data_IF_402394050791
#
_entry.id   IF_402394050791
#
_cell.length_a   1.000
_cell.length_b   1.000
_cell.length_c   1.000
_cell.angle_alpha   90.00
_cell.angle_beta   90.00
_cell.angle_gamma   90.00
#
_symmetry.space_group_name_H-M   'P 1'
#
loop_
_entity.id
_entity.type
_entity.pdbx_description
1 polymer ?
#
# COMPACT_ATOMS: atom_id res chain seq x y z
N UNK A 1 -47.13 1.04 -43.56
CA UNK A 1 -46.45 1.71 -41.98
C UNK A 1 -46.12 0.78 -41.24
N UNK A 2 -47.12 -0.60 -41.21
CA UNK A 2 -46.52 -1.57 -40.09
C UNK A 2 -45.26 -1.95 -40.65
N UNK A 3 -44.73 -2.99 -41.56
CA UNK A 3 -43.79 -3.76 -42.19
C UNK A 3 -42.69 -2.83 -41.83
N UNK A 4 -42.58 -1.15 -42.00
CA UNK A 4 -41.37 -0.89 -41.84
C UNK A 4 -40.72 -0.14 -40.27
N UNK A 5 -42.09 -0.11 -39.61
CA UNK A 5 -41.89 -0.29 -38.05
C UNK A 5 -41.36 -1.26 -37.67
N UNK A 6 -41.94 -2.56 -37.45
CA UNK A 6 -41.52 -4.05 -37.96
C UNK A 6 -40.05 -4.02 -37.69
N UNK A 7 -39.70 -3.38 -38.82
CA UNK A 7 -37.93 -3.53 -39.54
C UNK A 7 -37.51 -2.14 -38.23
N UNK A 8 -37.63 -1.37 -38.10
CA UNK A 8 -36.60 -0.49 -37.18
C UNK A 8 -37.14 -1.58 -35.33
N UNK A 9 -38.27 -2.00 -35.15
CA UNK A 9 -38.19 -2.65 -34.21
C UNK A 9 -37.04 -3.83 -33.84
N UNK A 10 -36.95 -4.90 -35.01
CA UNK A 10 -36.09 -5.51 -35.40
C UNK A 10 -33.66 -5.13 -34.83
N UNK A 11 -34.14 -4.02 -35.86
CA UNK A 11 -32.52 -3.29 -36.05
C UNK A 11 -32.64 -3.18 -34.31
N UNK A 12 -32.94 -1.80 -33.99
CA UNK A 12 -33.35 -1.57 -32.46
C UNK A 12 -33.14 -2.46 -31.14
N UNK A 13 -33.74 -3.74 -31.59
CA UNK A 13 -33.45 -5.26 -30.78
C UNK A 13 -32.34 -5.92 -30.99
N UNK A 14 -31.84 -6.14 -32.41
CA UNK A 14 -30.42 -6.71 -32.43
C UNK A 14 -29.44 -5.69 -31.63
N UNK A 15 -29.58 -4.44 -32.06
CA UNK A 15 -28.52 -3.59 -31.72
C UNK A 15 -28.57 -3.64 -30.11
N UNK A 16 -29.50 -3.59 -29.61
CA UNK A 16 -29.44 -3.52 -28.04
C UNK A 16 -28.94 -4.90 -27.40
N UNK A 17 -29.66 -5.61 -27.92
CA UNK A 17 -29.00 -7.28 -27.52
C UNK A 17 -27.30 -7.52 -27.98
N UNK A 18 -26.99 -6.86 -28.90
CA UNK A 18 -25.75 -6.95 -29.06
C UNK A 18 -24.95 -6.31 -27.95
N UNK A 19 -25.42 -4.96 -27.98
CA UNK A 19 -24.39 -3.87 -26.92
C UNK A 19 -24.15 -4.47 -25.49
N UNK A 20 -25.87 -5.54 -25.27
CA UNK A 20 -25.86 -6.04 -23.53
C UNK A 20 -25.27 -6.82 -23.95
N UNK A 21 -25.17 -8.12 -24.55
CA UNK A 21 -24.30 -9.44 -24.29
C UNK A 21 -22.89 -9.08 -24.36
N UNK A 22 -22.07 -7.82 -24.97
CA UNK A 22 -20.87 -7.34 -25.00
C UNK A 22 -20.39 -7.11 -23.88
N UNK A 23 -21.70 -6.11 -22.98
CA UNK A 23 -21.53 -5.63 -21.84
C UNK A 23 -21.23 -6.89 -20.59
N UNK A 24 -22.60 -7.41 -20.75
CA UNK A 24 -21.98 -8.99 -20.07
C UNK A 24 -20.76 -10.00 -20.59
N UNK A 25 -20.14 -9.56 -21.20
CA UNK A 25 -18.90 -10.47 -21.72
C UNK A 25 -17.74 -9.75 -21.33
N UNK A 26 -18.38 -8.43 -21.52
CA UNK A 26 -16.63 -7.70 -20.10
C UNK A 26 -17.00 -8.37 -18.81
N UNK A 27 -15.82 -8.73 -17.94
CA UNK A 27 -16.23 -8.83 -16.72
C UNK A 27 -16.40 -7.62 -15.92
N UNK A 28 -17.40 -7.30 -15.01
CA UNK A 28 -17.99 -6.24 -14.46
C UNK A 28 -17.19 -6.36 -13.70
N UNK A 29 -16.21 -5.23 -13.52
CA UNK A 29 -15.14 -4.87 -12.31
C UNK A 29 -15.73 -3.73 -11.83
N UNK A 30 -16.72 -4.61 -10.62
CA UNK A 30 -17.23 -3.95 -9.58
C UNK A 30 -16.30 -2.86 -9.43
N UNK A 31 -15.85 -1.65 -8.86
CA UNK A 31 -15.13 -0.73 -8.84
C UNK A 31 -15.93 -1.06 -7.04
N UNK A 32 -15.63 -1.37 -6.59
CA UNK A 32 -15.54 -1.83 -4.86
C UNK A 32 -14.65 -1.03 -4.67
N UNK A 33 -15.55 0.64 -3.74
CA UNK A 33 -14.58 1.66 -3.53
C UNK A 33 -14.40 0.99 -2.09
N UNK A 34 -12.66 1.03 -2.10
CA UNK A 34 -12.19 0.86 -0.96
C UNK A 34 -12.70 1.00 0.34
N UNK A 35 -13.28 -0.16 0.96
CA UNK A 35 -13.97 -0.39 2.05
C UNK A 35 -13.67 0.73 3.26
N UNK A 36 -13.74 2.02 2.90
CA UNK A 36 -12.86 3.04 3.58
C UNK A 36 -13.32 2.32 5.23
N UNK A 37 -12.07 2.62 5.63
CA UNK A 37 -11.51 1.26 6.62
C UNK A 37 -12.41 2.05 7.60
N UNK A 38 -13.72 1.60 8.13
CA UNK A 38 -14.39 1.75 9.19
C UNK A 38 -14.03 0.27 10.09
N UNK A 39 -12.26 1.38 10.96
CA UNK A 39 -11.75 1.03 11.75
C UNK A 39 -12.67 1.06 13.07
N UNK A 40 -13.69 0.18 13.38
CA UNK A 40 -14.56 0.45 14.89
C UNK A 40 -13.91 -0.46 16.28
N UNK A 41 -14.35 -0.51 17.06
CA UNK A 41 -13.91 -0.50 18.25
C UNK A 41 -13.96 -2.21 18.22
N UNK A 42 -14.08 -3.11 17.55
CA UNK A 42 -14.16 -4.71 17.47
C UNK A 42 -12.83 -5.07 16.31
N UNK A 43 -11.69 -4.34 15.63
CA UNK A 43 -10.70 -4.31 14.70
C UNK A 43 -9.81 -5.53 15.81
N UNK A 44 -9.36 -6.34 15.20
CA UNK A 44 -8.05 -7.57 15.80
C UNK A 44 -6.99 -6.31 15.71
N UNK A 45 -5.61 -6.85 16.17
CA UNK A 45 -4.68 -6.32 16.06
C UNK A 45 -4.15 -6.31 14.70
N UNK A 46 -4.37 -7.66 14.26
CA UNK A 46 -3.68 -8.05 12.72
C UNK A 46 -4.69 -7.21 11.87
N UNK A 47 -5.51 -6.95 12.18
CA UNK A 47 -6.44 -6.45 10.75
C UNK A 47 -6.17 -4.88 11.02
N UNK A 48 -5.87 -4.23 12.13
CA UNK A 48 -5.67 -3.11 12.47
C UNK A 48 -3.82 -2.56 11.88
N UNK A 49 -2.89 -3.92 12.09
CA UNK A 49 -1.72 -3.77 11.32
C UNK A 49 -1.79 -4.01 9.52
N UNK A 50 -2.62 -4.86 9.32
CA UNK A 50 -3.20 -4.63 7.77
C UNK A 50 -3.57 -3.82 6.96
N UNK A 51 -4.28 -2.86 7.95
CA UNK A 51 -4.43 -1.57 8.13
C UNK A 51 -3.51 -0.47 8.10
N UNK A 52 -2.95 -0.74 8.56
CA UNK A 52 -1.55 0.30 8.72
C UNK A 52 -0.66 -0.26 7.80
N UNK A 53 -0.14 -0.94 7.34
CA UNK A 53 0.58 -1.49 6.05
C UNK A 53 0.00 -0.81 4.73
N UNK A 54 -1.17 -0.57 4.17
CA UNK A 54 -1.65 0.36 3.35
C UNK A 54 -1.77 1.77 3.58
N UNK A 55 -1.60 2.36 4.81
CA UNK A 55 -1.51 3.54 5.15
C UNK A 55 0.11 4.19 5.01
N UNK A 56 0.77 3.28 5.25
CA UNK A 56 2.48 3.03 5.39
C UNK A 56 2.65 3.32 3.93
N UNK A 57 2.01 2.14 3.61
CA UNK A 57 2.98 2.12 2.06
C UNK A 57 2.07 3.11 0.63
N UNK A 58 1.05 3.67 1.46
CA UNK A 58 0.30 4.71 0.31
C UNK A 58 0.04 5.95 0.97
N UNK A 59 -1.00 6.54 1.90
CA UNK A 59 -1.64 7.47 2.09
C UNK A 59 -0.68 8.05 2.67
N UNK A 60 0.15 7.57 3.60
CA UNK A 60 1.14 7.91 4.90
C UNK A 60 2.32 8.09 4.25
N UNK A 61 3.13 8.03 3.12
CA UNK A 61 3.87 8.52 2.38
C UNK A 61 5.24 7.62 3.16
N UNK A 62 5.10 7.06 3.75
CA UNK A 62 6.17 6.86 5.12
C UNK A 62 7.56 6.21 4.64
N UNK A 63 7.55 5.37 3.33
CA UNK A 63 8.61 5.11 2.63
C UNK A 63 9.14 5.76 2.15
N UNK A 64 8.72 7.22 1.68
CA UNK A 64 9.60 8.13 0.57
C UNK A 64 10.48 8.50 1.65
N UNK A 65 10.70 8.74 2.64
CA UNK A 65 11.84 8.46 3.61
C UNK A 65 12.61 7.67 4.47
N UNK A 66 11.48 6.73 5.07
CA UNK A 66 11.71 6.02 5.88
C UNK A 66 11.93 3.92 5.06
N UNK A 67 12.62 4.42 3.96
CA UNK A 67 12.86 3.09 2.64
C UNK A 67 13.98 2.95 2.53
N UNK A 68 14.39 3.61 2.14
CA UNK A 68 16.22 3.86 1.99
C UNK A 68 17.49 3.64 3.40
N UNK A 69 16.60 4.15 4.28
CA UNK A 69 17.60 4.35 5.62
C UNK A 69 18.54 5.45 5.54
N UNK A 70 18.55 6.73 4.52
CA UNK A 70 19.24 7.65 3.82
C UNK A 70 18.80 8.65 3.97
N UNK A 71 17.51 9.04 4.50
CA UNK A 71 16.62 10.48 4.22
C UNK A 71 16.09 10.38 6.07
N UNK A 72 15.51 9.33 6.51
CA UNK A 72 15.32 9.11 7.68
C UNK A 72 15.87 7.38 8.34
N UNK A 73 15.89 7.10 9.05
CA UNK A 73 16.27 5.79 9.74
C UNK A 73 15.04 4.85 9.30
N UNK A 74 15.54 3.48 8.57
CA UNK A 74 14.86 2.39 8.12
C UNK A 74 14.25 2.21 9.22
N UNK A 75 12.79 1.76 8.67
CA UNK A 75 11.80 1.35 9.63
C UNK A 75 11.52 -0.47 9.01
N UNK A 76 11.45 -1.02 8.02
CA UNK A 76 10.91 -1.87 7.96
C UNK A 76 12.88 -2.96 7.90
N UNK A 77 13.61 -2.39 8.00
CA UNK A 77 15.18 -3.28 7.88
C UNK A 77 16.10 -2.65 9.21
N UNK A 78 16.80 -3.16 9.10
CA UNK A 78 17.58 -3.30 10.13
C UNK A 78 18.06 -1.59 9.93
N UNK A 79 17.98 -0.92 11.16
CA UNK A 79 18.66 0.22 11.00
C UNK A 79 20.18 0.88 12.26
N UNK A 80 21.26 0.48 11.81
CA UNK A 80 23.06 0.31 12.28
C UNK A 80 22.78 -0.63 13.45
N UNK A 81 22.42 -1.95 13.00
CA UNK A 81 22.46 -2.86 13.97
C UNK A 81 21.19 -3.20 15.14
N UNK A 82 20.20 -1.93 14.87
CA UNK A 82 18.93 -2.06 15.71
C UNK A 82 17.69 -3.21 15.40
N UNK A 83 18.44 -4.13 14.78
CA UNK A 83 16.91 -4.88 13.77
C UNK A 83 16.06 -3.85 13.61
N UNK A 84 14.73 -4.34 13.14
CA UNK A 84 13.12 -3.78 13.11
C UNK A 84 12.42 -3.26 13.53
N UNK A 85 11.62 -1.90 13.16
CA UNK A 85 11.56 -0.72 14.05
C UNK A 85 10.69 -1.51 15.50
N UNK A 86 9.81 -2.51 15.44
CA UNK A 86 8.87 -3.01 16.31
C UNK A 86 9.62 -4.02 16.98
N UNK A 87 10.71 -4.21 16.66
CA UNK A 87 11.38 -5.34 17.97
C UNK A 87 12.73 -4.38 18.65
N UNK A 88 12.74 -2.84 18.32
CA UNK A 88 13.48 -1.79 19.08
C UNK A 88 13.17 -0.49 19.66
N UNK A 89 11.45 -0.21 18.95
CA UNK A 89 11.04 0.74 19.63
C UNK A 89 10.68 1.08 21.11
N UNK A 90 10.70 -0.27 21.62
CA UNK A 90 10.60 -0.02 23.24
C UNK A 90 11.91 -0.06 24.05
N UNK A 91 13.24 0.28 23.33
CA UNK A 91 14.31 0.27 24.05
C UNK A 91 14.69 1.65 23.56
N UNK A 92 14.25 2.61 22.69
CA UNK A 92 14.78 3.56 22.08
C UNK A 92 14.73 4.91 23.11
N UNK A 93 13.86 4.73 24.29
CA UNK A 93 13.57 5.90 25.45
C UNK A 93 13.32 4.81 26.35
N UNK A 94 14.37 4.89 27.31
CA UNK A 94 14.31 4.56 28.52
C UNK A 94 12.78 5.23 29.46
N UNK A 95 12.31 4.26 29.53
CA UNK A 95 10.83 4.46 30.53
C UNK A 95 9.90 4.75 29.68
N UNK A 96 9.43 4.18 28.28
CA UNK A 96 8.56 4.47 27.89
C UNK A 96 8.70 3.40 26.74
N UNK A 97 6.95 2.79 26.58
CA UNK A 97 7.03 1.77 25.74
C UNK A 97 6.83 2.17 24.26
N UNK A 98 6.50 1.01 23.30
CA UNK A 98 6.59 0.84 22.25
C UNK A 98 5.54 1.98 21.38
N UNK A 99 4.61 1.55 22.39
CA UNK A 99 3.49 1.83 21.80
C UNK A 99 3.17 3.76 21.70
N UNK A 100 3.68 4.48 22.89
CA UNK A 100 3.86 5.29 23.56
C UNK A 100 4.78 6.13 22.46
N UNK A 101 5.97 5.70 22.30
CA UNK A 101 7.19 5.81 21.34
C UNK A 101 6.90 6.33 20.35
N UNK A 102 6.31 5.29 19.41
CA UNK A 102 5.80 5.13 18.12
C UNK A 102 4.56 6.85 18.03
N UNK A 103 3.86 6.43 18.70
CA UNK A 103 2.79 8.08 18.94
C UNK A 103 3.55 9.15 18.95
N UNK A 104 4.01 9.29 19.86
CA UNK A 104 4.94 10.81 20.04
C UNK A 104 5.77 10.89 18.84
N UNK A 105 6.75 9.99 18.35
CA UNK A 105 7.42 10.14 17.36
C UNK A 105 6.87 10.43 16.30
N UNK A 106 5.61 10.49 15.78
CA UNK A 106 4.90 10.52 14.97
C UNK A 106 3.68 11.98 14.66
N UNK A 107 3.11 12.22 16.44
CA UNK A 107 2.45 13.55 17.01
C UNK A 107 3.69 14.66 17.08
N UNK A 108 4.58 13.92 17.57
CA UNK A 108 5.69 15.26 17.74
C UNK A 108 7.19 14.82 17.66
N UNK A 109 7.85 14.70 16.15
CA UNK A 109 9.10 14.23 15.55
C UNK A 109 9.66 14.67 15.87
N UNK A 110 10.35 15.99 16.50
CA UNK A 110 11.27 16.63 16.54
C UNK A 110 11.64 16.18 18.29
N UNK A 111 10.81 15.34 18.59
CA UNK A 111 11.18 15.02 20.65
C UNK A 111 11.99 13.48 20.44
N UNK A 112 12.21 13.19 19.19
CA UNK A 112 12.96 11.52 19.43
C UNK A 112 14.34 11.46 18.20
N UNK A 113 14.35 12.47 17.30
CA UNK A 113 15.46 12.40 16.20
C UNK A 113 16.91 11.60 16.59
N UNK A 114 16.59 10.80 15.37
CA UNK A 114 17.55 10.02 15.36
C UNK A 114 19.12 10.17 15.64
N UNK A 115 20.09 9.98 15.79
CA UNK A 115 21.44 10.64 15.17
C UNK A 115 21.48 10.29 14.03
N UNK A 116 22.13 11.53 13.18
CA UNK A 116 22.58 11.21 11.64
C UNK A 116 21.59 11.59 11.16
N UNK A 117 20.66 11.91 11.48
CA UNK A 117 18.94 12.44 10.66
C UNK A 117 18.76 14.23 11.12
N UNK A 118 18.55 14.60 9.60
CA UNK A 118 17.88 16.30 9.93
C UNK A 118 16.37 15.76 10.52
N UNK A 119 16.03 16.41 11.70
CA UNK A 119 14.66 17.28 11.59
C UNK A 119 13.50 17.44 10.62
N UNK A 120 13.20 16.46 10.06
CA UNK A 120 12.49 16.94 8.75
C UNK A 120 11.19 16.22 8.52
N UNK A 121 10.86 15.08 9.81
CA UNK A 121 9.78 14.39 9.61
C UNK A 121 9.00 15.27 9.78
N UNK A 122 7.45 15.73 9.23
CA UNK A 122 6.62 16.00 9.55
C UNK A 122 5.24 15.55 10.33
N UNK A 123 4.94 16.92 11.38
CA UNK A 123 3.51 15.96 12.30
C UNK A 123 2.74 15.46 11.56
N UNK A 124 2.63 13.95 11.76
CA UNK A 124 1.27 13.00 11.31
C UNK A 124 -0.35 13.16 11.17
N UNK A 125 -0.21 14.18 12.07
CA UNK A 125 -1.58 14.73 12.77
C UNK A 125 -2.24 15.27 11.25
N UNK A 126 -1.57 16.17 10.70
CA UNK A 126 -1.79 16.95 9.15
C UNK A 126 -1.98 16.05 8.38
N UNK A 127 -1.80 14.79 8.07
CA UNK A 127 -1.68 14.03 6.91
C UNK A 127 -2.54 13.18 7.23
N UNK A 128 -2.88 12.73 8.37
CA UNK A 128 -3.18 11.22 8.80
C UNK A 128 -4.22 11.73 9.95
N UNK A 129 -5.36 10.89 9.99
CA UNK A 129 -6.31 11.09 10.63
C UNK A 129 -5.86 9.98 12.30
N UNK A 130 -6.57 9.93 13.15
CA UNK A 130 -6.04 9.67 14.13
C UNK A 130 -5.89 8.19 14.12
N UNK A 131 -7.33 7.34 13.93
CA UNK A 131 -7.31 6.07 13.68
C UNK A 131 -6.21 5.22 12.14
N UNK A 132 -6.21 5.54 11.54
CA UNK A 132 -4.59 5.76 10.40
C UNK A 132 -3.64 5.78 11.27
N UNK A 133 -3.22 6.78 12.31
CA UNK A 133 -1.72 7.12 12.70
C UNK A 133 -1.66 5.35 14.17
N UNK A 134 -3.32 5.24 14.32
CA UNK A 134 -3.02 3.68 15.05
C UNK A 134 -3.27 2.44 14.61
N UNK A 135 -3.16 2.73 12.76
CA UNK A 135 -3.15 1.07 12.23
C UNK A 135 -1.45 1.55 11.90
N UNK A 136 -0.88 2.49 11.59
CA UNK A 136 0.49 2.34 11.24
C UNK A 136 1.34 2.18 12.20
N UNK A 137 0.85 2.90 13.80
CA UNK A 137 1.89 1.92 14.94
C UNK A 137 1.50 0.43 14.79
N UNK A 138 0.13 0.17 14.99
CA UNK A 138 -0.14 -1.72 14.88
C UNK A 138 1.12 -2.29 13.75
N UNK A 139 1.21 -1.18 12.52
CA UNK A 139 1.61 -2.18 11.49
C UNK A 139 3.51 -2.20 11.78
N UNK A 140 3.66 -1.26 12.67
CA UNK A 140 5.42 -0.77 12.75
C UNK A 140 5.99 -1.94 13.83
N UNK A 141 4.64 -2.26 15.07
CA UNK A 141 4.77 -3.02 15.86
C UNK A 141 5.12 -4.36 15.27
N UNK A 142 3.98 -4.46 14.15
CA UNK A 142 4.29 -6.28 13.48
C UNK A 142 5.20 -6.41 13.23
N UNK A 143 6.08 -4.84 12.71
CA UNK A 143 7.46 -5.64 12.38
C UNK A 143 8.86 -5.75 13.06
N UNK A 144 8.63 -7.10 13.81
CA UNK A 144 9.38 -8.19 14.57
C UNK A 144 9.17 -7.84 16.29
N UNK A 145 7.99 -7.11 16.41
CA UNK A 145 7.54 -6.79 17.84
C UNK A 145 6.03 -7.18 18.02
N UNK A 146 5.76 -7.95 19.48
CA UNK A 146 4.27 -7.80 19.61
C UNK A 146 3.13 -6.28 19.55
N UNK A 147 2.27 -6.43 18.51
CA UNK A 147 0.63 -5.26 18.53
C UNK A 147 0.33 -5.13 19.56
N UNK A 148 0.57 -4.20 20.73
CA UNK A 148 -0.22 -3.45 21.77
C UNK A 148 -1.08 -2.71 21.26
N UNK A 149 -1.36 -2.40 20.25
CA UNK A 149 -2.12 -1.30 19.71
C UNK A 149 -3.88 -2.46 19.76
N UNK A 150 -4.78 -1.73 20.52
CA UNK A 150 -5.85 -2.12 20.58
C UNK A 150 -6.96 -1.27 20.01
N UNK A 151 -8.45 -2.20 19.34
CA UNK A 151 -9.64 -1.26 19.12
C UNK A 151 -9.99 -0.13 20.19
N UNK A 152 -9.63 -0.24 21.23
CA UNK A 152 -10.11 1.20 21.84
C UNK A 152 -8.77 2.20 22.27
N UNK A 153 -7.69 1.92 21.73
CA UNK A 153 -6.87 3.14 21.23
C UNK A 153 -7.39 3.70 19.82
N UNK A 154 -7.88 3.24 18.71
CA UNK A 154 -8.47 3.76 17.89
C UNK A 154 -9.77 4.67 18.10
N UNK A 155 -10.57 3.93 19.04
CA UNK A 155 -11.31 4.65 19.81
C UNK A 155 -11.66 5.88 20.69
N UNK A 156 -10.49 6.03 21.36
CA UNK A 156 -9.91 6.95 22.37
C UNK A 156 -9.91 8.52 22.01
N UNK A 157 -9.79 8.77 20.54
CA UNK A 157 -9.75 10.30 19.71
C UNK A 157 -11.30 10.64 18.82
N UNK A 158 -12.05 9.53 18.49
CA UNK A 158 -13.13 9.56 17.75
C UNK A 158 -14.18 10.32 18.80
N UNK A 159 -14.54 11.85 18.68
CA UNK A 159 -14.97 12.95 19.52
C UNK A 159 -14.68 14.04 18.77
N UNK A 160 -15.53 14.56 18.09
CA UNK A 160 -16.17 15.38 16.72
C UNK A 160 -15.43 16.04 16.35
N UNK A 161 -14.95 16.28 15.22
CA UNK A 161 -14.52 16.89 14.51
C UNK A 161 -15.38 16.85 12.81
N UNK A 162 -16.45 17.06 12.52
CA UNK A 162 -17.51 17.37 11.75
C UNK A 162 -18.12 15.86 10.67
N UNK A 163 -19.34 15.14 11.73
CA UNK A 163 -19.58 15.00 11.00
C UNK A 163 -21.29 15.95 10.89
N UNK A 164 -21.43 16.72 10.34
CA UNK A 164 -22.88 17.14 10.34
C UNK A 164 -22.72 17.68 8.67
N UNK A 165 -23.69 17.00 8.12
CA UNK A 165 -24.35 17.09 6.60
C UNK A 165 -25.35 18.36 6.59
N UNK A 166 -25.58 19.18 6.01
CA UNK A 166 -26.73 19.53 4.89
C UNK A 166 -26.61 21.22 4.37
N UNK A 167 -27.34 21.69 3.11
CA UNK A 167 -26.89 21.31 1.95
C UNK A 167 -27.04 22.26 0.89
N UNK A 168 -25.79 22.07 -0.20
CA UNK A 168 -25.94 23.05 -1.25
C UNK A 168 -25.65 24.70 -1.34
N UNK A 169 -25.62 25.36 -2.10
CA UNK A 169 -24.67 24.95 -3.87
C UNK A 169 -23.44 25.37 -4.62
N UNK A 170 -24.26 24.43 -5.31
CA UNK A 170 -22.85 24.41 -7.02
C UNK A 170 -21.82 25.89 -6.36
N UNK A 171 -20.54 25.30 -7.41
CA UNK A 171 -20.03 26.46 -7.68
C UNK A 171 -18.73 26.45 -7.24
N UNK A 172 -17.55 26.19 -7.72
CA UNK A 172 -15.64 26.74 -7.49
C UNK A 172 -14.80 26.15 -7.01
N UNK A 173 -14.22 25.42 -7.65
CA UNK A 173 -12.50 25.05 -7.48
C UNK A 173 -12.07 24.11 -6.19
N UNK A 174 -12.02 23.28 -6.64
CA UNK A 174 -10.83 22.06 -5.42
C UNK A 174 -9.57 22.68 -6.82
N UNK A 175 -8.82 22.64 -5.76
CA UNK A 175 -7.55 22.63 -6.56
C UNK A 175 -6.71 21.08 -5.62
N UNK A 176 -5.93 20.98 -6.70
CA UNK A 176 -5.66 19.91 -6.79
C UNK A 176 -4.13 19.28 -5.79
N UNK A 177 -4.07 18.69 -5.07
CA UNK A 177 -3.07 17.65 -4.17
C UNK A 177 -3.06 16.83 -3.37
N UNK A 178 -3.21 15.66 -3.20
CA UNK A 178 -3.02 14.48 -4.07
C UNK A 178 -3.96 13.86 -3.57
N UNK A 179 -3.99 12.62 -4.60
CA UNK A 179 -5.10 11.12 -5.07
C UNK A 179 -3.88 10.46 -3.88
N UNK A 180 -4.37 9.67 -3.92
CA UNK A 180 -3.92 8.42 -3.53
C UNK A 180 -4.01 7.73 -4.98
N UNK A 181 -2.47 7.03 -5.30
CA UNK A 181 -1.95 7.15 -7.07
C UNK A 181 -3.22 5.97 -6.93
N UNK A 182 -4.38 6.99 -8.39
CA UNK A 182 -4.74 5.85 -9.19
C UNK A 182 -3.80 5.09 -9.72
N UNK A 183 -4.01 4.03 -10.09
CA UNK A 183 -3.39 3.09 -10.87
C UNK A 183 -3.16 3.91 -12.40
N UNK A 184 -1.88 4.65 -12.78
CA UNK A 184 -1.57 4.95 -13.49
C UNK A 184 -1.84 4.14 -14.70
N UNK A 185 -2.72 4.94 -15.75
CA UNK A 185 -3.13 4.21 -16.95
C UNK A 185 -1.93 3.61 -17.85
N UNK A 186 -0.62 3.26 -17.38
CA UNK A 186 0.70 2.84 -17.91
C UNK A 186 0.72 1.69 -17.79
N UNK A 187 1.19 0.74 -18.74
CA UNK A 187 1.38 -0.63 -18.62
C UNK A 187 3.02 -0.62 -18.69
N UNK A 188 4.19 0.55 -18.52
CA UNK A 188 5.43 0.00 -19.21
C UNK A 188 5.70 -0.42 -17.51
N UNK A 189 6.16 -1.52 -17.83
CA UNK A 189 7.00 -2.16 -16.45
C UNK A 189 7.85 -1.42 -15.84
N UNK A 190 8.96 -0.43 -16.10
CA UNK A 190 9.32 -0.26 -15.29
C UNK A 190 8.87 0.97 -14.35
N UNK A 191 8.43 1.80 -14.97
CA UNK A 191 7.52 2.80 -13.95
C UNK A 191 6.38 1.84 -13.32
N UNK A 192 5.90 0.71 -13.53
CA UNK A 192 4.94 0.10 -12.58
C UNK A 192 5.84 0.02 -11.64
N UNK A 193 7.34 -0.94 -11.72
CA UNK A 193 7.80 -1.33 -10.59
C UNK A 193 8.37 -0.43 -9.62
N UNK A 194 8.27 1.09 -10.44
CA UNK A 194 8.92 1.96 -9.63
C UNK A 194 7.51 2.79 -8.34
N UNK A 195 6.72 3.00 -9.41
CA UNK A 195 5.33 3.44 -8.73
C UNK A 195 4.19 2.46 -7.51
N UNK A 196 4.97 1.30 -7.54
CA UNK A 196 4.63 0.41 -6.87
C UNK A 196 5.44 -0.02 -5.47
N UNK A 197 6.76 0.56 -5.52
CA UNK A 197 7.91 0.53 -4.89
C UNK A 197 8.17 -0.96 -5.03
N UNK A 198 8.70 -1.56 -5.63
CA UNK A 198 9.27 -2.62 -6.35
C UNK A 198 10.80 -2.53 -5.79
N UNK A 199 11.49 -1.67 -6.71
CA UNK A 199 12.90 -1.37 -6.34
C UNK A 199 13.22 -0.55 -4.98
N UNK A 200 12.32 -0.33 -4.38
CA UNK A 200 12.63 -0.20 -3.01
C UNK A 200 13.25 -1.07 -1.70
N UNK A 201 13.13 -2.37 -2.55
CA UNK A 201 13.17 -3.84 -1.51
C UNK A 201 13.97 -4.43 -2.76
N UNK A 202 13.96 -4.57 -4.33
CA UNK A 202 14.34 -5.49 -5.09
C UNK A 202 15.75 -4.41 -5.88
N UNK A 203 16.89 -4.82 -6.41
CA UNK A 203 17.66 -4.72 -7.40
C UNK A 203 17.38 -4.72 -8.82
N UNK A 204 17.58 -3.53 -9.34
CA UNK A 204 17.40 -3.79 -11.09
C UNK A 204 18.77 -2.88 -11.86
N UNK A 205 19.29 -3.49 -12.39
CA UNK A 205 20.58 -2.90 -13.13
C UNK A 205 21.62 -2.07 -12.27
N UNK A 206 21.76 -2.77 -10.82
CA UNK A 206 22.35 -2.11 -9.76
C UNK A 206 21.46 -1.25 -8.95
N UNK A 207 20.53 -1.12 -9.30
CA UNK A 207 19.55 0.27 -8.80
C UNK A 207 18.81 -0.40 -7.89
N UNK A 208 18.49 0.29 -6.72
CA UNK A 208 17.40 -0.10 -5.88
C UNK A 208 17.98 -0.89 -4.34
N UNK A 209 17.48 -1.27 -3.38
CA UNK A 209 17.62 -1.76 -2.13
C UNK A 209 18.20 -3.68 -2.60
N UNK A 210 19.53 -4.16 -2.19
CA UNK A 210 19.70 -5.33 -1.65
C UNK A 210 18.49 -6.12 -0.75
N UNK A 211 17.64 -5.86 -0.50
CA UNK A 211 16.65 -6.18 0.40
C UNK A 211 16.17 -7.83 0.21
N UNK A 212 15.58 -7.69 -0.91
CA UNK A 212 15.01 -9.12 -1.39
C UNK A 212 15.68 -9.08 -2.80
N UNK A 213 15.15 -10.21 -3.25
CA UNK A 213 16.33 -10.73 -4.42
C UNK A 213 16.51 -9.70 -6.07
N UNK A 214 17.41 -9.68 -6.62
CA UNK A 214 17.52 -8.83 -7.70
C UNK A 214 16.75 -9.75 -8.77
N UNK A 215 16.33 -8.69 -9.37
CA UNK A 215 15.53 -8.58 -10.37
C UNK A 215 16.69 -8.94 -12.21
N UNK A 216 17.31 -8.78 -11.86
CA UNK A 216 19.07 -9.14 -13.08
C UNK A 216 18.80 -10.32 -12.91
N UNK A 217 18.51 -10.80 -14.21
CA UNK A 217 18.49 -12.29 -14.78
C UNK A 217 18.09 -12.95 -13.82
N UNK A 218 16.40 -12.32 -13.64
CA UNK A 218 15.39 -13.58 -13.26
C UNK A 218 14.64 -14.48 -13.50
N UNK A 219 14.82 -13.78 -15.49
CA UNK A 219 14.58 -14.34 -16.24
C UNK A 219 15.16 -16.03 -16.73
N UNK A 220 16.75 -16.10 -15.69
CA UNK A 220 17.13 -17.06 -16.02
C UNK A 220 16.82 -18.49 -14.96
N UNK A 221 15.94 -17.57 -13.66
CA UNK A 221 15.69 -18.39 -12.51
C UNK A 221 15.15 -19.23 -12.70
N UNK A 222 13.66 -17.77 -12.77
CA UNK A 222 12.42 -18.17 -12.50
C UNK A 222 11.48 -18.54 -14.02
N UNK A 223 10.12 -19.42 -13.93
CA UNK A 223 9.27 -19.09 -15.04
C UNK A 223 8.68 -17.78 -14.54
N UNK A 224 7.90 -17.06 -15.97
CA UNK A 224 6.70 -15.94 -16.20
C UNK A 224 5.77 -16.80 -14.87
N UNK A 225 5.54 -17.64 -14.99
CA UNK A 225 4.43 -18.29 -14.09
C UNK A 225 4.83 -18.36 -12.21
N UNK A 226 5.92 -18.98 -11.81
CA UNK A 226 6.87 -18.69 -10.96
C UNK A 226 6.80 -16.90 -10.72
N UNK A 227 7.23 -16.13 -11.19
CA UNK A 227 7.24 -14.72 -10.76
C UNK A 227 5.81 -14.23 -10.71
N UNK A 228 4.85 -14.46 -11.09
CA UNK A 228 3.93 -14.31 -11.33
C UNK A 228 3.00 -14.45 -9.66
N UNK A 229 3.43 -15.68 -9.44
CA UNK A 229 2.80 -16.76 -7.89
C UNK A 229 3.69 -15.53 -7.30
N UNK A 230 4.61 -15.60 -7.23
CA UNK A 230 5.68 -14.77 -6.06
C UNK A 230 5.06 -13.11 -5.86
N UNK A 231 4.68 -12.97 -7.07
CA UNK A 231 4.10 -11.21 -7.29
C UNK A 231 2.59 -11.45 -6.24
N UNK A 232 2.19 -12.33 -6.40
CA UNK A 232 0.70 -12.44 -6.01
C UNK A 232 0.60 -13.04 -4.60
N UNK A 233 1.35 -13.94 -4.33
CA UNK A 233 1.95 -14.98 -2.87
C UNK A 233 3.15 -14.92 -2.80
N UNK A 234 3.54 -13.25 -2.22
CA UNK A 234 5.42 -13.17 -1.91
C UNK A 234 5.17 -14.12 -0.74
N UNK A 235 4.77 -14.60 0.03
CA UNK A 235 5.20 -15.38 1.49
C UNK A 235 4.69 -17.11 1.42
N UNK A 236 4.17 -17.54 -0.18
CA UNK A 236 4.17 -19.07 -0.45
C UNK A 236 5.70 -19.69 -0.61
N UNK A 237 6.60 -18.83 -1.63
CA UNK A 237 7.99 -19.79 -1.63
C UNK A 237 8.68 -18.64 -1.69
N UNK A 238 9.45 -18.87 -0.26
CA UNK A 238 10.61 -17.47 -0.40
C UNK A 238 12.00 -18.05 -0.77
N UNK A 239 12.47 -16.82 -1.37
CA UNK A 239 13.96 -17.43 -2.09
C UNK A 239 14.79 -17.62 -1.37
N UNK A 240 15.84 -18.39 -1.49
CA UNK A 240 16.69 -19.45 -1.24
C UNK A 240 18.05 -18.06 -0.57
N UNK A 241 18.19 -18.13 0.42
CA UNK A 241 19.07 -16.70 1.04
C UNK A 241 18.28 -15.55 1.27
N UNK A 242 16.94 -15.98 1.81
CA UNK A 242 16.18 -14.51 1.76
C UNK A 242 15.37 -15.26 2.79
N UNK A 243 15.15 -15.93 3.93
CA UNK A 243 14.63 -15.88 4.90
C UNK A 243 14.29 -15.49 5.74
N UNK A 244 15.60 -14.33 6.16
CA UNK A 244 15.55 -13.36 7.41
C UNK A 244 14.28 -12.48 7.18
N UNK A 245 14.35 -12.19 5.79
CA UNK A 245 13.31 -11.01 5.02
C UNK A 245 11.98 -11.60 4.68
N UNK A 246 11.68 -12.81 4.88
CA UNK A 246 10.34 -13.21 4.57
C UNK A 246 9.20 -12.76 5.22
N UNK A 247 8.35 -12.58 4.85
CA UNK A 247 6.82 -11.54 5.03
C UNK A 247 7.05 -10.13 4.87
N UNK A 248 8.39 -9.50 4.58
CA UNK A 248 8.55 -8.38 3.95
C UNK A 248 8.07 -7.74 2.55
N UNK A 249 7.74 -8.79 1.53
CA UNK A 249 7.15 -8.40 0.61
C UNK A 249 5.90 -8.29 0.94
N UNK A 250 5.29 -7.28 0.15
CA UNK A 250 4.03 -6.96 0.38
C UNK A 250 2.85 -7.59 -0.18
N UNK A 251 1.67 -8.83 0.27
CA UNK A 251 0.82 -9.43 -0.17
C UNK A 251 -0.62 -8.81 -0.71
N UNK A 252 -0.08 -6.97 -0.88
CA UNK A 252 -1.66 -6.54 -1.66
C UNK A 252 -1.54 -6.10 -3.08
N UNK A 253 -0.35 -6.85 -3.45
CA UNK A 253 -0.42 -6.38 -5.32
C UNK A 253 -0.95 -7.16 -5.73
N UNK A 254 -1.81 -7.98 -5.99
CA UNK A 254 -3.12 -8.77 -6.26
C UNK A 254 -4.44 -7.69 -6.15
N UNK A 255 -4.44 -6.53 -5.33
CA UNK A 255 -5.31 -5.74 -5.20
C UNK A 255 -4.68 -4.83 -5.72
N UNK A 256 -3.71 -4.11 -5.75
CA UNK A 256 -3.34 -3.21 -6.47
C UNK A 256 -2.94 -3.10 -7.65
N UNK A 257 -2.53 -4.07 -9.08
CA UNK A 257 -2.32 -4.31 -9.80
C UNK A 257 -3.29 -4.91 -10.66
N UNK A 258 -3.92 -4.18 -12.08
CA UNK A 258 -4.53 -4.79 -12.77
C UNK A 258 -3.98 -6.28 -13.39
N UNK A 259 -5.00 -7.19 -13.68
CA UNK A 259 -3.87 -7.67 -14.55
C UNK A 259 -3.56 -7.65 -15.86
N UNK A 260 -3.43 -6.46 -15.88
CA UNK A 260 -2.56 -6.28 -17.43
C UNK A 260 -1.13 -5.63 -16.89
N UNK A 261 -1.71 -4.86 -15.76
CA UNK A 261 0.10 -4.22 -15.51
C UNK A 261 0.50 -5.27 -14.63
N UNK A 262 0.00 -6.20 -13.91
CA UNK A 262 0.38 -7.54 -13.72
C UNK A 262 1.61 -8.37 -14.73
N UNK A 263 0.83 -8.91 -15.88
CA UNK A 263 1.09 -9.11 -17.12
C UNK A 263 2.46 -8.33 -17.73
N UNK A 264 2.16 -7.09 -17.48
CA UNK A 264 3.80 -6.55 -18.09
C UNK A 264 4.84 -6.47 -17.27
N UNK A 265 4.45 -6.69 -15.69
CA UNK A 265 5.62 -6.86 -14.95
C UNK A 265 6.25 -8.52 -15.44
N UNK A 266 4.87 -9.41 -15.31
CA UNK A 266 5.69 -10.69 -15.50
C UNK A 266 6.68 -11.05 -16.72
N UNK A 267 6.23 -10.22 -17.66
CA UNK A 267 6.77 -10.68 -18.97
C UNK A 267 8.27 -10.03 -18.71
N UNK A 268 8.10 -8.50 -18.30
CA UNK A 268 9.21 -8.18 -18.86
C UNK A 268 10.08 -8.67 -17.45
N UNK A 269 10.21 -9.26 -16.79
CA UNK A 269 10.83 -9.81 -15.71
C UNK A 269 11.39 -11.50 -16.13
N UNK A 270 10.85 -11.93 -17.25
CA UNK A 270 10.26 -13.39 -17.51
C UNK A 270 11.66 -13.12 -18.61
N UNK A 271 11.60 -12.02 -19.20
CA UNK A 271 12.83 -11.69 -20.55
C UNK A 271 14.10 -11.64 -19.94
N UNK A 272 14.16 -11.20 -18.63
CA UNK A 272 15.46 -10.27 -18.66
C UNK A 272 16.37 -11.46 -18.08
N UNK A 273 17.40 -11.82 -18.78
CA UNK A 273 17.54 -13.22 -18.61
C UNK A 273 19.34 -12.80 -18.36
#
# INVERSE_FOLDING_TARGET
>A
MWKTNLRVLAVVLVVVGFYTMVAHIIPQLESEVPEALALGGNVTPEALAGAGERVYMGAGGCTACHGLGTRAPNLLADHAGAGLIGARCGSRKAGMDCKTYLYESMTEPNKFVVPGFEPIMPDMRRQLADDQIWAVIAYMQSQGGEITVTGADVQAKAAPGDAAGAPGPAGAQASQAAAGARPTATTDPVELLTQNGCIGCHQMDGKGAPIGPTFDGIGKRLTADQIRKGILFPNADTAKGFETVAGIMPATFGQTLTAAQLESIVKFLSERK
#
